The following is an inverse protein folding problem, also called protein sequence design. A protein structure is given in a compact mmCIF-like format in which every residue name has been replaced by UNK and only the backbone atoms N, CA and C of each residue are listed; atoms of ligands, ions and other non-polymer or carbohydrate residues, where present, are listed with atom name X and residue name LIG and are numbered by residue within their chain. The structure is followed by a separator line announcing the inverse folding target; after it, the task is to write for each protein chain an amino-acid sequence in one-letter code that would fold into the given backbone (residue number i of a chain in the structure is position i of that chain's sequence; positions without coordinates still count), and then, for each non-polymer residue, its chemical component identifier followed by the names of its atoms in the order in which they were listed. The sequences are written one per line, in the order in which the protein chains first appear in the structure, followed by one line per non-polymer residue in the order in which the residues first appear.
data_IF_815611910051
#
_entry.id   IF_815611910051
#
_cell.length_a   1.000
_cell.length_b   1.000
_cell.length_c   1.000
_cell.angle_alpha   90.00
_cell.angle_beta   90.00
_cell.angle_gamma   90.00
#
_symmetry.space_group_name_H-M   'P 1'
#
loop_
_entity.id
_entity.type
_entity.pdbx_description
1 polymer ?
#
# COMPACT_ATOMS: atom_id res chain seq x y z
N UNK A 1 29.83 -22.99 42.95
CA UNK A 1 28.49 -21.75 42.42
C UNK A 1 28.85 -20.81 41.15
N UNK A 2 27.79 -21.31 40.36
CA UNK A 2 27.88 -20.89 38.78
C UNK A 2 26.35 -20.87 39.06
N UNK A 3 25.84 -19.52 38.93
CA UNK A 3 24.45 -19.59 38.82
C UNK A 3 24.34 -19.62 37.38
N UNK A 4 23.38 -20.39 36.82
CA UNK A 4 22.87 -19.67 35.45
C UNK A 4 21.77 -19.62 35.75
N UNK A 5 20.90 -18.59 34.96
CA UNK A 5 19.65 -17.38 34.98
C UNK A 5 18.98 -18.53 33.40
N UNK A 6 18.11 -19.22 33.97
CA UNK A 6 17.69 -19.92 32.37
C UNK A 6 16.51 -18.89 32.20
N UNK A 7 16.99 -18.15 31.42
CA UNK A 7 15.84 -16.57 30.91
C UNK A 7 14.62 -17.50 30.32
N UNK A 8 13.53 -17.73 30.60
CA UNK A 8 12.82 -18.19 29.67
C UNK A 8 12.16 -17.33 28.76
N UNK A 9 12.73 -17.24 27.06
CA UNK A 9 12.17 -16.57 26.44
C UNK A 9 11.01 -17.43 25.76
N UNK A 10 9.82 -17.10 26.18
CA UNK A 10 8.50 -17.68 25.70
C UNK A 10 8.40 -17.72 24.40
N UNK A 11 8.16 -17.71 23.44
CA UNK A 11 8.09 -17.42 22.01
C UNK A 11 6.75 -16.57 21.90
N UNK A 12 7.15 -15.74 21.28
CA UNK A 12 5.99 -14.93 20.54
C UNK A 12 5.06 -15.80 19.29
N UNK A 13 4.06 -16.35 20.00
CA UNK A 13 3.12 -16.87 19.35
C UNK A 13 2.23 -15.81 18.82
N UNK A 14 2.59 -15.44 17.86
CA UNK A 14 1.60 -14.54 16.88
C UNK A 14 0.28 -14.77 16.92
N UNK A 15 -0.37 -14.50 17.80
CA UNK A 15 -1.91 -14.35 17.85
C UNK A 15 -2.72 -14.75 16.16
N UNK A 16 -3.09 -16.07 16.26
CA UNK A 16 -3.90 -15.93 14.60
C UNK A 16 -5.36 -15.27 14.27
N UNK A 17 -5.52 -14.30 15.46
CA UNK A 17 -6.06 -13.04 15.29
C UNK A 17 -5.32 -11.75 14.23
N UNK A 18 -4.55 -11.55 13.95
CA UNK A 18 -3.50 -10.82 13.70
C UNK A 18 -3.96 -10.91 11.59
N UNK A 19 -3.67 -12.55 10.94
CA UNK A 19 -3.92 -12.58 10.06
C UNK A 19 -5.27 -12.02 9.18
N UNK A 20 -6.57 -12.37 10.12
CA UNK A 20 -7.30 -11.75 10.02
C UNK A 20 -7.80 -10.09 10.23
N UNK A 21 -7.65 -10.09 11.64
CA UNK A 21 -7.82 -8.35 11.61
C UNK A 21 -7.40 -7.87 10.02
N UNK A 22 -6.35 -7.96 9.80
CA UNK A 22 -5.07 -6.97 8.50
C UNK A 22 -5.91 -8.14 7.66
N UNK A 23 -6.68 -8.88 7.25
CA UNK A 23 -7.51 -8.87 6.28
C UNK A 23 -8.55 -7.70 6.44
N UNK A 24 -9.40 -7.83 7.45
CA UNK A 24 -10.38 -6.89 7.62
C UNK A 24 -10.39 -5.50 7.63
N UNK A 25 -8.85 -5.04 8.09
CA UNK A 25 -8.07 -4.40 7.71
C UNK A 25 -8.02 -3.32 6.61
N UNK A 26 -7.40 -4.17 5.42
CA UNK A 26 -7.35 -4.25 4.11
C UNK A 26 -8.45 -4.28 3.46
N UNK A 27 -9.47 -4.78 3.79
CA UNK A 27 -10.83 -4.41 3.09
C UNK A 27 -11.55 -3.16 3.21
N UNK A 28 -11.20 -2.49 4.22
CA UNK A 28 -11.56 -1.19 4.55
C UNK A 28 -10.71 -0.28 4.42
N UNK A 29 -9.68 -0.69 4.38
CA UNK A 29 -8.82 0.54 3.52
C UNK A 29 -8.86 0.79 2.40
N UNK A 30 -9.24 -0.89 1.27
CA UNK A 30 -9.49 -0.40 -0.12
C UNK A 30 -10.76 0.31 -0.42
N UNK A 31 -11.62 0.39 0.61
CA UNK A 31 -12.98 0.38 0.05
C UNK A 31 -12.81 2.02 -1.09
N UNK A 32 -13.76 2.18 -2.07
CA UNK A 32 -13.44 3.62 -2.94
C UNK A 32 -13.43 4.63 -1.96
N UNK A 33 -14.41 4.67 -0.63
CA UNK A 33 -14.41 6.06 -0.07
C UNK A 33 -13.55 6.48 0.54
N UNK A 34 -12.34 5.47 1.02
CA UNK A 34 -11.25 5.44 1.81
C UNK A 34 -10.14 6.12 0.83
N UNK A 35 -9.93 5.57 -0.54
CA UNK A 35 -9.08 4.94 -1.30
C UNK A 35 -9.06 6.20 -2.79
N UNK A 36 -10.24 6.61 -2.98
CA UNK A 36 -10.63 7.47 -3.81
C UNK A 36 -9.99 9.33 -3.46
N UNK A 37 -9.75 9.62 -2.78
CA UNK A 37 -9.43 10.86 -1.98
C UNK A 37 -7.71 10.47 -2.05
N UNK A 38 -7.23 9.48 -1.38
CA UNK A 38 -5.82 9.47 -1.35
C UNK A 38 -5.23 9.33 -3.15
N UNK A 39 -6.09 8.54 -3.55
CA UNK A 39 -5.74 8.23 -4.82
C UNK A 39 -5.33 9.43 -6.12
N UNK A 40 -6.66 10.36 -5.80
CA UNK A 40 -6.95 11.70 -6.60
C UNK A 40 -5.58 12.69 -6.25
N UNK A 41 -5.82 12.85 -4.05
CA UNK A 41 -4.31 13.32 -4.33
C UNK A 41 -2.76 12.93 -5.07
N UNK A 42 -2.73 11.94 -5.04
CA UNK A 42 -1.89 11.56 -5.68
C UNK A 42 -1.49 11.61 -7.31
N UNK A 43 -2.58 11.39 -7.71
CA UNK A 43 -2.58 11.71 -9.45
C UNK A 43 -2.17 13.16 -9.68
N UNK A 44 -2.80 13.99 -8.74
CA UNK A 44 -2.90 15.64 -9.02
C UNK A 44 -1.56 15.90 -8.56
N UNK A 45 -0.57 15.34 -7.78
CA UNK A 45 0.89 15.85 -6.78
C UNK A 45 1.58 15.23 -8.31
N UNK A 46 1.58 14.32 -8.74
CA UNK A 46 2.40 13.02 -9.52
C UNK A 46 3.16 14.28 -10.64
N UNK A 47 2.78 14.75 -11.43
CA UNK A 47 2.96 14.98 -12.63
C UNK A 47 4.14 16.38 -12.25
N UNK A 48 3.36 16.84 -11.38
CA UNK A 48 4.04 17.89 -10.70
C UNK A 48 5.65 17.83 -10.29
N UNK A 49 5.94 16.99 -9.53
CA UNK A 49 6.67 16.43 -9.05
C UNK A 49 7.60 16.14 -9.54
N UNK A 50 7.26 15.12 -10.77
CA UNK A 50 7.76 14.48 -11.65
C UNK A 50 8.68 16.16 -12.69
N UNK A 51 7.78 17.01 -13.29
CA UNK A 51 8.19 18.20 -13.58
C UNK A 51 9.32 18.93 -13.11
N UNK A 52 9.19 18.56 -11.58
CA UNK A 52 9.87 19.70 -10.77
C UNK A 52 11.78 19.02 -10.74
N UNK A 53 11.34 17.35 -10.35
CA UNK A 53 11.87 16.87 -9.96
C UNK A 53 13.15 15.89 -10.50
N UNK A 54 12.23 15.39 -12.27
CA UNK A 54 12.61 14.18 -13.01
C UNK A 54 13.90 14.44 -13.67
N UNK A 55 14.47 15.65 -13.26
CA UNK A 55 15.84 15.82 -13.92
C UNK A 55 16.71 15.71 -12.78
N UNK A 56 16.80 15.49 -11.72
CA UNK A 56 17.25 15.12 -9.89
C UNK A 56 17.67 13.92 -9.98
N UNK A 57 16.97 13.47 -10.20
CA UNK A 57 16.68 11.77 -10.06
C UNK A 57 16.58 10.64 -11.02
N UNK A 58 17.70 9.19 -10.76
CA UNK A 58 18.39 9.07 -11.90
C UNK A 58 16.70 8.42 -12.95
N UNK A 59 17.61 7.82 -14.20
CA UNK A 59 16.44 7.28 -15.03
C UNK A 59 15.47 5.84 -14.47
N UNK A 60 15.95 5.30 -13.43
CA UNK A 60 15.69 4.00 -12.47
C UNK A 60 14.06 4.10 -12.15
N UNK A 61 14.72 5.31 -11.22
CA UNK A 61 13.89 5.99 -10.27
C UNK A 61 12.54 6.27 -11.28
N UNK A 62 12.74 7.52 -11.98
CA UNK A 62 11.50 8.23 -13.14
C UNK A 62 10.97 6.94 -13.72
N UNK A 63 11.56 5.87 -14.07
CA UNK A 63 10.84 5.16 -15.02
C UNK A 63 9.83 4.36 -13.76
N UNK A 64 10.22 3.85 -12.11
CA UNK A 64 9.83 3.59 -11.21
C UNK A 64 8.52 4.11 -10.69
N UNK A 65 8.27 5.69 -10.56
CA UNK A 65 7.89 6.66 -10.44
C UNK A 65 6.47 7.06 -11.49
N UNK A 66 6.77 7.33 -12.48
CA UNK A 66 5.89 6.68 -13.50
C UNK A 66 4.86 5.75 -14.15
N UNK A 67 5.48 4.19 -13.31
CA UNK A 67 4.75 3.15 -13.13
C UNK A 67 3.68 3.40 -12.01
N UNK A 68 4.14 3.68 -11.01
CA UNK A 68 3.58 3.92 -9.58
C UNK A 68 1.78 4.67 -10.40
N UNK A 69 2.56 5.60 -10.46
CA UNK A 69 1.57 6.94 -11.55
C UNK A 69 0.43 6.25 -11.82
N UNK A 70 1.02 5.64 -13.21
CA UNK A 70 0.59 4.74 -14.07
C UNK A 70 -0.91 3.38 -13.08
N UNK A 71 -0.44 2.58 -12.33
CA UNK A 71 -1.16 2.21 -11.32
C UNK A 71 -2.25 2.44 -10.66
N UNK A 72 -1.52 3.84 -9.70
CA UNK A 72 -2.33 5.02 -8.98
C UNK A 72 -4.01 4.91 -10.03
N UNK A 73 -3.94 5.46 -10.95
CA UNK A 73 -4.75 5.93 -12.24
C UNK A 73 -5.45 4.69 -12.49
N UNK A 74 -4.76 3.33 -12.95
CA UNK A 74 -6.05 2.27 -12.83
C UNK A 74 -6.70 1.65 -11.88
N UNK A 75 -6.06 1.82 -10.62
CA UNK A 75 -6.74 1.61 -9.26
C UNK A 75 -7.97 2.43 -9.23
N UNK A 76 -7.36 3.74 -9.57
CA UNK A 76 -8.60 5.07 -9.12
C UNK A 76 -9.43 5.08 -10.07
N UNK A 77 -9.60 4.52 -11.48
CA UNK A 77 -10.32 4.52 -12.74
C UNK A 77 -11.35 3.46 -12.46
N UNK A 78 -10.55 1.88 -11.43
CA UNK A 78 -11.07 0.78 -11.46
C UNK A 78 -12.63 1.01 -9.96
N UNK A 79 -11.95 1.66 -9.52
CA UNK A 79 -12.72 2.30 -7.87
C UNK A 79 -14.11 2.90 -8.32
N UNK A 80 -13.58 3.94 -9.23
CA UNK A 80 -14.72 5.12 -9.75
C UNK A 80 -16.25 3.96 -10.21
N UNK A 81 -15.58 3.26 -11.30
CA UNK A 81 -16.40 2.33 -11.81
C UNK A 81 -17.40 1.63 -11.37
N UNK A 82 -17.08 1.25 -10.24
CA UNK A 82 -18.25 0.80 -8.94
C UNK A 82 -19.40 1.38 -9.02
N UNK A 83 -20.69 0.92 -8.53
CA UNK A 83 -21.81 1.43 -8.77
C UNK A 83 -22.40 0.68 -6.91
N UNK A 84 -23.69 1.49 -6.91
CA UNK A 84 -24.32 0.62 -5.78
C UNK A 84 -25.18 -0.22 -6.31
N UNK A 85 -25.89 -0.46 -7.59
CA UNK A 85 -26.36 -1.76 -7.95
C UNK A 85 -25.74 -2.62 -8.23
N UNK A 86 -24.25 -2.53 -8.25
CA UNK A 86 -23.36 -4.04 -8.72
C UNK A 86 -23.24 -5.09 -7.77
N UNK A 87 -22.88 -6.04 -8.75
CA UNK A 87 -23.60 -7.68 -7.48
C UNK A 87 -22.68 -7.63 -6.54
N UNK A 88 -22.67 -9.07 -5.45
CA UNK A 88 -21.88 -9.06 -4.72
C UNK A 88 -20.26 -9.77 -5.59
N UNK A 89 -20.43 -10.16 -6.77
CA UNK A 89 -19.48 -11.10 -7.50
C UNK A 89 -18.56 -9.72 -8.12
N UNK A 90 -19.37 -8.69 -8.78
CA UNK A 90 -19.26 -7.69 -9.28
C UNK A 90 -18.12 -6.82 -8.23
N UNK A 91 -18.06 -7.00 -7.41
CA UNK A 91 -17.75 -6.07 -6.25
C UNK A 91 -16.64 -6.83 -5.97
N UNK A 92 -16.44 -8.09 -5.30
CA UNK A 92 -15.54 -9.19 -5.31
C UNK A 92 -14.11 -9.39 -6.00
N UNK A 93 -14.81 -9.40 -7.50
CA UNK A 93 -14.16 -9.35 -8.71
C UNK A 93 -13.16 -7.76 -8.96
N UNK A 94 -13.59 -6.92 -8.59
CA UNK A 94 -12.91 -5.64 -8.66
C UNK A 94 -12.15 -5.28 -7.46
N UNK A 95 -12.76 -5.78 -6.49
CA UNK A 95 -11.71 -5.36 -5.22
C UNK A 95 -10.34 -6.59 -5.14
N UNK A 96 -10.63 -7.84 -6.20
CA UNK A 96 -9.63 -8.76 -6.15
C UNK A 96 -8.57 -7.44 -7.18
N UNK A 97 -9.21 -7.48 -8.02
CA UNK A 97 -8.22 -6.47 -9.26
C UNK A 97 -7.38 -5.12 -8.70
N UNK A 98 -8.17 -4.26 -7.95
CA UNK A 98 -7.78 -3.23 -7.04
C UNK A 98 -6.38 -3.70 -6.07
N UNK A 99 -6.93 -5.30 -5.14
CA UNK A 99 -5.66 -5.66 -4.41
C UNK A 99 -4.56 -6.20 -4.93
N UNK A 100 -4.89 -6.82 -6.24
CA UNK A 100 -3.34 -7.01 -7.01
C UNK A 100 -2.69 -5.72 -8.04
N UNK A 101 -3.33 -4.95 -8.27
CA UNK A 101 -2.73 -3.75 -8.31
C UNK A 101 -2.18 -2.95 -7.60
N UNK A 102 -2.37 -3.30 -6.35
CA UNK A 102 -1.95 -2.31 -5.18
C UNK A 102 -0.84 -3.23 -4.88
N UNK A 103 -0.84 -4.39 -4.73
CA UNK A 103 0.51 -5.27 -4.63
C UNK A 103 1.45 -5.24 -5.62
N UNK A 104 1.49 -4.68 -6.90
CA UNK A 104 2.20 -4.87 -7.94
C UNK A 104 2.90 -3.40 -7.80
N UNK A 105 2.08 -2.32 -6.75
CA UNK A 105 2.09 -1.04 -6.90
C UNK A 105 3.64 -1.12 -6.10
N UNK A 106 3.16 -2.02 -4.96
CA UNK A 106 4.50 -2.44 -3.83
C UNK A 106 5.75 -2.80 -4.47
N UNK A 107 5.76 -3.52 -5.53
CA UNK A 107 6.84 -3.85 -6.19
C UNK A 107 7.52 -2.74 -6.86
N UNK A 108 7.19 -1.73 -6.77
CA UNK A 108 7.61 -0.65 -7.35
C UNK A 108 8.33 0.28 -6.39
N UNK A 109 8.10 -0.16 -5.13
CA UNK A 109 8.64 0.78 -3.57
C UNK A 109 8.13 0.98 -3.44
N UNK A 110 8.26 2.35 -2.39
CA UNK A 110 7.43 3.39 -1.94
C UNK A 110 7.59 4.79 -2.99
N UNK A 111 6.64 5.67 -2.61
CA UNK A 111 6.75 6.73 -3.64
C UNK A 111 7.58 7.66 -3.01
N UNK A 112 8.16 9.06 -3.88
CA UNK A 112 9.01 9.93 -3.06
C UNK A 112 8.87 10.23 -1.69
N UNK A 113 9.85 10.77 -1.13
CA UNK A 113 9.77 10.80 0.16
C UNK A 113 8.85 12.38 0.52
N UNK A 114 9.14 13.68 -0.22
CA UNK A 114 8.01 14.37 -0.65
C UNK A 114 6.64 14.52 -0.53
N UNK A 115 6.50 13.20 -1.21
CA UNK A 115 5.14 13.21 -1.14
C UNK A 115 4.55 11.75 -0.22
N UNK A 116 5.44 11.79 0.46
CA UNK A 116 5.13 10.68 1.91
C UNK A 116 4.28 11.19 2.88
N UNK A 117 3.90 12.73 3.09
CA UNK A 117 3.06 13.11 3.37
C UNK A 117 1.14 12.69 3.19
N UNK A 118 1.42 12.54 1.84
CA UNK A 118 0.04 12.16 1.45
C UNK A 118 -0.07 10.00 1.65
N UNK A 119 1.33 9.74 2.18
CA UNK A 119 1.57 8.31 1.81
C UNK A 119 1.31 7.54 3.52
N UNK A 120 2.02 8.69 4.48
CA UNK A 120 2.91 8.02 5.59
C UNK A 120 1.67 8.02 6.98
N UNK A 121 1.02 8.54 6.78
CA UNK A 121 -0.31 8.32 8.19
C UNK A 121 -1.54 7.79 7.01
N UNK A 122 -1.52 7.47 6.06
CA UNK A 122 -2.80 6.93 4.96
C UNK A 122 -2.72 5.21 4.99
N UNK A 123 -3.57 4.95 5.06
CA UNK A 123 -4.05 3.34 4.55
C UNK A 123 -3.39 2.70 3.61
N UNK A 124 -3.02 3.55 2.48
CA UNK A 124 -2.08 3.09 1.94
C UNK A 124 -0.68 2.91 2.13
N UNK A 125 0.15 3.56 3.07
CA UNK A 125 1.49 3.22 3.72
C UNK A 125 0.99 1.62 4.48
N UNK A 126 -0.39 1.70 5.06
CA UNK A 126 0.31 0.31 5.54
C UNK A 126 -0.29 -0.94 4.68
N UNK A 127 -1.05 -0.60 3.53
CA UNK A 127 -0.80 -1.50 2.45
C UNK A 127 0.53 -1.59 1.79
N UNK A 128 1.39 -0.74 1.88
CA UNK A 128 2.02 -0.41 0.83
C UNK A 128 3.71 -0.98 1.84
N UNK A 129 3.53 -1.15 2.81
CA UNK A 129 4.21 -1.78 4.31
C UNK A 129 6.06 -1.38 3.90
N UNK A 130 6.00 -0.32 5.03
CA UNK A 130 7.48 -0.07 5.30
C UNK A 130 8.38 -1.43 5.89
N UNK A 131 9.44 -1.23 4.43
CA UNK A 131 9.91 -2.56 4.36
C UNK A 131 11.04 -2.90 5.49
N UNK A 132 11.19 -2.31 6.91
CA UNK A 132 11.36 -2.30 7.83
C UNK A 132 10.48 -2.94 8.96
N UNK A 133 9.24 -3.07 8.61
CA UNK A 133 8.48 -3.40 9.38
C UNK A 133 7.65 -5.02 8.29
N UNK A 134 7.98 -5.54 7.30
CA UNK A 134 8.62 -6.26 6.66
C UNK A 134 9.71 -7.31 8.21
N UNK A 135 9.10 -7.73 9.02
CA UNK A 135 9.80 -8.67 9.78
C UNK A 135 10.90 -9.09 9.01
N UNK A 136 11.76 -9.49 9.10
CA UNK A 136 12.95 -10.67 8.99
C UNK A 136 12.62 -12.50 8.92
N UNK A 137 11.65 -12.77 8.64
CA UNK A 137 10.94 -14.12 8.43
C UNK A 137 12.16 -14.74 7.92
N UNK A 138 13.35 -15.38 8.37
CA UNK A 138 14.21 -16.10 8.67
C UNK A 138 13.90 -16.97 9.69
#
# INVERSE_FOLDING_TARGET
MSFEPHASDDPCDCDPLLPSLLKKIKQRLLSPEVLLPILKDLLERYPVWLAENGNKIDAADKERYMKQQELYKIIYDDLQQEKPTDSTKVLSDRFKKVLFNMKKLNDFGQPPDEMADIGAETPLSFLMGDPSSQCTWM
#
